data_IF_875318102215
#
_entry.id   IF_875318102215
#
_cell.length_a   1.000
_cell.length_b   1.000
_cell.length_c   1.000
_cell.angle_alpha   90.00
_cell.angle_beta   90.00
_cell.angle_gamma   90.00
#
_symmetry.space_group_name_H-M   'P 1'
#
loop_
_entity.id
_entity.type
_entity.pdbx_description
1 polymer ?
#
# COMPACT_ATOMS: atom_id res chain seq x y z
N UNK A 1 5.33 3.03 -29.48
CA UNK A 1 5.11 2.38 -28.14
C UNK A 1 4.05 2.89 -27.20
N UNK A 2 3.13 1.93 -27.43
CA UNK A 2 1.97 2.22 -26.76
C UNK A 2 2.34 2.12 -24.94
N UNK A 3 2.12 3.45 -24.18
CA UNK A 3 1.72 3.58 -22.86
C UNK A 3 0.75 2.10 -22.33
N UNK A 4 1.55 1.16 -21.61
CA UNK A 4 0.55 -0.17 -21.06
C UNK A 4 -0.02 0.22 -19.81
N UNK A 5 0.41 0.77 -19.45
CA UNK A 5 0.16 1.46 -17.85
C UNK A 5 -0.78 2.51 -18.09
N UNK A 6 -2.08 3.19 -17.16
CA UNK A 6 -2.24 4.91 -17.58
C UNK A 6 -1.91 5.48 -16.76
N UNK A 7 -1.96 6.77 -16.25
CA UNK A 7 -1.10 7.61 -15.29
C UNK A 7 -1.94 7.04 -13.82
N UNK A 8 -1.99 6.24 -13.58
CA UNK A 8 -2.30 5.64 -12.14
C UNK A 8 -0.91 5.94 -11.08
N UNK A 9 0.01 5.74 -11.77
CA UNK A 9 1.16 5.68 -10.80
C UNK A 9 1.80 7.03 -10.63
N UNK A 10 1.34 7.89 -10.75
CA UNK A 10 0.95 9.78 -10.53
C UNK A 10 0.43 9.64 -9.48
N UNK A 11 -0.95 8.99 -9.61
CA UNK A 11 -1.75 9.28 -8.40
C UNK A 11 -1.57 8.44 -6.76
N UNK A 12 -0.76 7.87 -7.05
CA UNK A 12 -0.14 6.88 -5.85
C UNK A 12 1.35 7.22 -5.24
N UNK A 13 1.65 8.05 -5.72
CA UNK A 13 3.14 8.67 -5.74
C UNK A 13 3.08 8.93 -3.52
N UNK A 14 1.86 9.24 -3.46
CA UNK A 14 1.83 9.69 -2.10
C UNK A 14 2.24 8.80 -0.79
N UNK A 15 2.11 7.48 -1.50
CA UNK A 15 1.93 6.29 -0.77
C UNK A 15 3.06 5.63 -1.11
N UNK A 16 3.98 6.34 -2.17
CA UNK A 16 5.79 5.66 -1.76
C UNK A 16 6.66 6.44 -1.46
N UNK A 17 5.91 7.72 -1.10
CA UNK A 17 6.84 9.18 -0.94
C UNK A 17 6.06 9.72 0.13
N UNK A 18 5.24 9.94 0.52
CA UNK A 18 4.14 10.92 1.56
C UNK A 18 5.06 12.29 1.47
N UNK A 19 5.85 11.72 2.58
CA UNK A 19 7.43 13.31 2.46
C UNK A 19 7.29 14.21 1.83
N UNK A 20 7.26 13.76 0.11
CA UNK A 20 7.70 14.56 -0.62
C UNK A 20 6.21 15.10 -1.41
N UNK A 21 5.05 15.07 -1.01
CA UNK A 21 4.09 15.31 -1.59
C UNK A 21 3.91 16.55 -1.33
N UNK A 22 3.05 17.58 -2.19
CA UNK A 22 2.17 18.63 -1.65
C UNK A 22 0.61 18.12 -1.21
N UNK A 23 0.28 18.77 -0.60
CA UNK A 23 -1.36 19.08 0.03
C UNK A 23 -2.54 18.91 -1.64
N UNK A 24 -1.91 19.62 -2.72
CA UNK A 24 -2.43 19.74 -3.63
C UNK A 24 -2.69 18.51 -4.53
N UNK A 25 -1.44 17.85 -4.69
CA UNK A 25 -1.37 16.54 -5.31
C UNK A 25 -2.51 15.47 -4.80
N UNK A 26 -2.84 15.98 -3.19
CA UNK A 26 -3.72 14.81 -2.23
C UNK A 26 -5.01 15.15 -2.64
N UNK A 27 -5.54 16.36 -3.08
CA UNK A 27 -6.61 16.75 -3.33
C UNK A 27 -8.00 15.93 -3.46
N UNK A 28 -7.78 14.87 -4.14
CA UNK A 28 -8.80 13.79 -4.60
C UNK A 28 -9.03 13.22 -3.47
N UNK A 29 -8.10 13.08 -2.05
CA UNK A 29 -8.43 11.88 -0.63
C UNK A 29 -9.57 13.30 -0.10
N UNK A 30 -10.29 12.95 1.00
CA UNK A 30 -11.78 12.71 1.57
C UNK A 30 -10.50 14.31 2.73
N UNK A 31 -11.33 15.12 2.97
CA UNK A 31 -11.30 16.04 3.53
C UNK A 31 -10.17 15.24 5.17
N UNK A 32 -11.39 14.20 5.93
CA UNK A 32 -10.51 13.22 7.09
C UNK A 32 -8.96 12.99 6.23
N UNK A 33 -8.83 12.48 5.47
CA UNK A 33 -7.47 11.47 4.74
C UNK A 33 -6.65 12.83 4.65
N UNK A 34 -7.12 13.97 4.27
CA UNK A 34 -6.39 15.07 3.93
C UNK A 34 -5.88 15.38 5.61
N UNK A 35 -6.61 15.51 6.47
CA UNK A 35 -6.09 16.12 7.75
C UNK A 35 -4.73 15.10 8.32
N UNK A 36 -5.29 13.45 8.36
CA UNK A 36 -4.53 12.55 8.81
C UNK A 36 -2.85 12.99 7.82
N UNK A 37 -3.31 13.27 7.01
CA UNK A 37 -1.93 13.45 5.76
C UNK A 37 -1.02 14.35 6.58
N UNK A 38 -1.86 15.75 6.58
CA UNK A 38 -0.51 16.82 7.27
C UNK A 38 -0.22 16.25 8.54
N UNK A 39 -0.82 16.05 9.24
CA UNK A 39 -0.44 15.42 10.58
C UNK A 39 0.67 14.72 10.74
N UNK A 40 0.42 13.05 9.73
CA UNK A 40 1.59 12.35 9.34
C UNK A 40 2.81 13.20 8.71
N UNK A 41 2.55 13.66 7.86
CA UNK A 41 3.87 14.82 7.03
C UNK A 41 4.94 15.28 7.81
N UNK A 42 3.68 16.32 8.91
CA UNK A 42 4.34 16.94 10.09
C UNK A 42 5.34 16.46 11.05
N UNK A 43 5.54 15.10 10.95
CA UNK A 43 6.24 14.53 12.09
C UNK A 43 7.71 13.64 11.27
N UNK A 44 8.33 14.44 11.66
CA UNK A 44 10.03 14.39 11.48
C UNK A 44 10.48 12.90 11.84
N UNK A 45 9.79 12.38 12.89
CA UNK A 45 9.88 10.64 13.26
C UNK A 45 9.52 9.64 12.71
N UNK A 46 8.00 10.28 12.12
CA UNK A 46 7.49 9.31 10.96
C UNK A 46 8.34 9.25 9.42
N UNK A 47 8.78 10.65 9.53
CA UNK A 47 9.68 10.02 8.09
C UNK A 47 11.16 9.71 8.07
N UNK A 48 11.66 9.31 9.39
CA UNK A 48 12.54 8.92 9.42
C UNK A 48 12.14 7.08 9.47
N UNK A 49 10.89 7.03 10.31
CA UNK A 49 10.58 5.60 10.39
C UNK A 49 10.23 4.96 9.26
N UNK A 50 9.49 5.76 8.38
CA UNK A 50 9.34 5.79 6.91
C UNK A 50 10.54 4.94 5.88
N UNK A 51 11.59 5.77 6.30
CA UNK A 51 13.07 5.19 5.37
C UNK A 51 13.58 3.95 5.89
N UNK A 52 13.74 3.62 6.98
CA UNK A 52 13.84 2.44 7.73
C UNK A 52 12.84 1.12 7.30
N UNK A 53 11.82 1.07 7.23
CA UNK A 53 11.05 0.15 6.88
C UNK A 53 10.18 -0.08 5.19
N UNK A 54 9.82 -0.93 4.86
CA UNK A 54 9.25 -1.42 3.44
C UNK A 54 8.09 -0.54 3.65
N UNK A 55 7.65 0.00 2.59
CA UNK A 55 6.22 1.12 2.63
C UNK A 55 4.99 0.37 3.27
N UNK A 56 5.12 -1.14 3.12
CA UNK A 56 3.15 -1.92 3.87
C UNK A 56 3.55 -2.02 4.89
N UNK A 57 4.75 -2.28 5.53
CA UNK A 57 4.92 -2.10 6.76
C UNK A 57 5.03 -1.20 7.85
N UNK A 58 5.40 0.25 6.78
CA UNK A 58 5.34 1.54 7.63
C UNK A 58 3.73 2.19 7.83
N UNK A 59 2.63 1.18 6.40
CA UNK A 59 1.63 1.97 6.79
C UNK A 59 0.67 1.01 7.90
N UNK A 60 0.88 -0.23 7.61
CA UNK A 60 0.77 -1.15 8.82
C UNK A 60 1.12 -0.73 10.47
N UNK A 61 2.41 -0.28 10.67
CA UNK A 61 2.75 0.03 12.18
C UNK A 61 1.53 1.64 12.70
N UNK A 62 1.22 2.11 11.39
CA UNK A 62 1.04 3.73 11.60
C UNK A 62 -0.48 3.53 11.82
N UNK A 63 -1.37 2.95 11.31
CA UNK A 63 -2.81 2.03 11.10
C UNK A 63 -3.47 2.51 12.90
N UNK A 64 -3.34 2.29 13.49
CA UNK A 64 -3.80 2.75 14.90
C UNK A 64 -3.84 4.59 15.17
N UNK A 65 -2.55 5.19 14.56
CA UNK A 65 -3.23 6.30 14.33
C UNK A 65 -3.81 7.34 13.18
N UNK A 66 -3.51 6.55 12.49
CA UNK A 66 -3.60 6.96 10.76
C UNK A 66 -4.76 5.97 10.35
N UNK A 67 -5.72 5.58 10.65
CA UNK A 67 -6.41 4.34 10.07
C UNK A 67 -7.32 4.61 8.64
N UNK A 68 -7.60 5.96 8.57
CA UNK A 68 -7.72 6.25 7.06
C UNK A 68 -7.15 6.02 5.97
N UNK A 69 -6.13 6.77 6.48
CA UNK A 69 -4.91 6.98 5.39
C UNK A 69 -4.53 5.28 5.01
N UNK A 70 -4.36 4.29 6.03
CA UNK A 70 -3.54 3.07 6.32
C UNK A 70 -4.28 2.34 5.56
N UNK A 71 -5.73 2.16 5.72
CA UNK A 71 -6.52 1.62 5.11
C UNK A 71 -6.61 1.99 3.21
N UNK A 72 -6.40 3.26 2.91
CA UNK A 72 -6.68 3.79 1.67
C UNK A 72 -5.14 3.13 0.77
N UNK A 73 -4.36 2.96 1.57
CA UNK A 73 -3.08 2.74 1.24
C UNK A 73 -2.80 1.03 1.14
N UNK A 74 -3.54 0.40 1.44
CA UNK A 74 -3.54 -1.02 1.91
C UNK A 74 -4.31 -1.47 0.91
N UNK A 75 -5.21 -0.98 0.72
CA UNK A 75 -6.29 -0.98 -0.46
C UNK A 75 -5.84 -0.91 -1.94
N UNK A 76 -4.91 0.10 -2.11
CA UNK A 76 -3.84 0.43 -3.02
C UNK A 76 -2.86 -0.87 -3.59
N UNK A 77 -2.32 -1.26 -2.44
CA UNK A 77 -0.98 -2.00 -2.61
C UNK A 77 -1.86 -3.58 -2.36
N UNK A 78 -2.96 -3.97 -2.22
CA UNK A 78 -3.45 -5.10 -1.82
C UNK A 78 -3.12 -6.05 -3.52
N UNK A 79 -3.85 -5.36 -4.46
CA UNK A 79 -4.05 -5.69 -6.00
C UNK A 79 -2.64 -6.56 -6.08
N UNK A 80 -1.27 -6.12 -5.98
CA UNK A 80 -0.06 -6.50 -6.38
C UNK A 80 0.25 -7.70 -5.49
N UNK A 81 -0.55 -8.12 -4.43
CA UNK A 81 -0.22 -8.97 -3.21
C UNK A 81 -1.26 -10.22 -3.92
N UNK A 82 -1.88 -10.41 -4.68
CA UNK A 82 -2.39 -11.03 -4.74
C UNK A 82 -1.89 -12.25 -6.24
N UNK A 83 -0.91 -11.35 -7.07
CA UNK A 83 -0.45 -11.89 -7.95
C UNK A 83 0.31 -13.44 -7.24
N UNK A 84 0.87 -13.50 -5.69
CA UNK A 84 1.95 -14.24 -4.88
C UNK A 84 0.60 -15.26 -4.30
N UNK A 85 -0.58 -15.05 -4.53
CA UNK A 85 -1.02 -16.22 -3.57
C UNK A 85 -1.96 -17.42 -4.62
N UNK A 86 -1.63 -17.82 -6.23
CA UNK A 86 -2.41 -18.43 -6.43
C UNK A 86 -1.25 -20.47 -6.35
N UNK A 87 0.73 -20.16 -6.26
CA UNK A 87 0.99 -21.14 -6.33
C UNK A 87 1.00 -21.98 -4.73
N UNK A 88 0.30 -21.38 -3.42
CA UNK A 88 0.37 -22.40 -2.48
C UNK A 88 -1.14 -23.56 -2.42
N UNK A 89 -2.15 -22.62 -3.18
CA UNK A 89 -2.93 -23.99 -3.71
C UNK A 89 -2.93 -25.04 -4.28
N UNK A 90 -2.25 -24.69 -4.98
CA UNK A 90 -1.61 -25.98 -6.15
C UNK A 90 -1.14 -27.46 -5.73
N UNK A 91 -0.12 -26.46 -4.54
CA UNK A 91 0.67 -27.40 -3.98
C UNK A 91 -0.22 -28.71 -3.03
N UNK A 92 -1.46 -28.21 -2.69
CA UNK A 92 -2.10 -29.26 -1.71
C UNK A 92 -3.18 -29.83 -2.52
N UNK A 93 -3.57 -29.96 -3.37
CA UNK A 93 -4.27 -30.68 -4.37
C UNK A 93 -3.45 -31.45 -5.23
N UNK A 94 -2.28 -31.56 -5.48
CA UNK A 94 -1.40 -32.37 -6.00
C UNK A 94 -0.45 -33.57 -4.77
N UNK A 95 -1.13 -33.12 -3.60
CA UNK A 95 -0.51 -34.45 -2.68
C UNK A 95 -1.79 -35.47 -2.36
N UNK A 96 -2.86 -35.19 -3.03
CA UNK A 96 -4.17 -36.35 -2.50
C UNK A 96 -4.11 -37.36 -3.72
N UNK A 97 -3.16 -37.02 -4.81
CA UNK A 97 -3.78 -38.45 -5.58
C UNK A 97 -2.90 -39.45 -5.88
N UNK A 98 -2.39 -40.03 -4.57
CA UNK A 98 -1.86 -41.71 -4.92
C UNK A 98 -3.42 -42.50 -4.14
N UNK A 99 -3.67 -42.96 -5.65
CA UNK A 99 -4.44 -44.40 -4.81
C UNK A 99 -3.82 -45.22 -4.87
N UNK A 100 -3.54 -45.88 -3.62
CA UNK A 100 -2.93 -47.34 -3.04
C UNK A 100 -4.03 -48.14 -3.87
N UNK A 101 -4.18 -48.49 -4.30
CA UNK A 101 -4.10 -50.70 -5.14
C UNK A 101 -3.71 -50.75 -6.67
#
# INVERSE_FOLDING_TARGET
MHRYFPNDIDTQQWICNPFSIEMEEISFLNLKAQEEFAELTSDPTLRLRFSQVPVHEFWIEIKAEYPLLSEMTMNKLLPFVQHIYPRFNYLCKNKQSHPSH
#
